data_IF_502927368484
#
_entry.id   IF_502927368484
#
_cell.length_a   1.000
_cell.length_b   1.000
_cell.length_c   1.000
_cell.angle_alpha   90.00
_cell.angle_beta   90.00
_cell.angle_gamma   90.00
#
_symmetry.space_group_name_H-M   'P 1'
#
loop_
_entity.id
_entity.type
_entity.pdbx_description
1 polymer ?
#
# COMPACT_ATOMS: atom_id res chain seq x y z
N UNK A 1 17.17 1.04 -11.45
CA UNK A 1 16.83 2.08 -10.73
C UNK A 1 15.88 1.66 -9.20
N UNK A 2 16.67 2.36 -8.30
CA UNK A 2 15.78 1.97 -7.01
C UNK A 2 14.52 2.83 -6.98
N UNK A 3 13.20 2.37 -6.78
CA UNK A 3 12.24 2.67 -6.64
C UNK A 3 12.41 3.99 -5.10
N UNK A 4 12.76 5.02 -4.94
CA UNK A 4 12.44 5.59 -3.75
C UNK A 4 10.87 5.85 -3.49
N UNK A 5 10.52 5.99 -2.02
CA UNK A 5 9.21 5.72 -1.92
C UNK A 5 8.89 7.29 -1.40
N UNK A 6 7.98 8.34 -1.58
CA UNK A 6 7.70 9.31 -0.92
C UNK A 6 7.17 9.33 0.23
N UNK A 7 7.19 10.57 1.16
CA UNK A 7 6.66 10.24 2.61
C UNK A 7 5.38 9.75 2.57
N UNK A 8 4.42 9.65 1.94
CA UNK A 8 2.96 9.29 1.49
C UNK A 8 2.89 7.77 1.41
N UNK A 9 3.89 7.06 0.40
CA UNK A 9 3.97 5.74 0.03
C UNK A 9 5.04 4.97 1.50
N UNK A 10 5.66 6.25 2.16
CA UNK A 10 5.89 5.41 3.66
C UNK A 10 5.40 4.94 4.52
N UNK A 11 4.27 5.71 4.74
CA UNK A 11 2.92 5.93 5.49
C UNK A 11 1.94 4.93 5.20
N UNK A 12 1.98 4.63 3.61
CA UNK A 12 1.71 3.65 2.75
C UNK A 12 1.91 2.04 3.26
N UNK A 13 3.01 1.76 3.31
CA UNK A 13 3.88 0.86 3.27
C UNK A 13 3.92 0.32 5.19
N UNK A 14 4.40 1.23 6.08
CA UNK A 14 3.81 1.04 7.20
C UNK A 14 2.62 0.48 7.59
N UNK A 15 1.57 1.06 6.81
CA UNK A 15 0.52 0.68 7.55
C UNK A 15 0.05 -0.52 6.89
N UNK A 16 0.79 -1.30 5.60
CA UNK A 16 0.57 -2.55 5.29
C UNK A 16 1.21 -3.14 6.26
N UNK A 17 2.43 -3.11 6.40
CA UNK A 17 2.83 -4.07 7.28
C UNK A 17 2.72 -4.13 8.59
N UNK A 18 2.16 -3.52 8.86
CA UNK A 18 1.18 -3.92 10.72
C UNK A 18 0.07 -4.23 10.23
N UNK A 19 -0.63 -4.68 9.16
CA UNK A 19 -1.98 -6.03 9.48
C UNK A 19 -1.38 -7.12 9.24
N UNK A 20 -2.20 -7.59 10.14
CA UNK A 20 -2.10 -8.91 10.44
C UNK A 20 -3.53 -9.59 9.43
N UNK A 21 -4.25 -8.90 8.71
CA UNK A 21 -5.25 -9.31 7.84
C UNK A 21 -5.35 -8.64 7.01
N UNK A 22 -5.86 -8.73 5.36
CA UNK A 22 -5.85 -7.79 4.38
C UNK A 22 -7.40 -7.08 4.55
N UNK A 23 -6.91 -5.51 4.12
CA UNK A 23 -7.65 -4.54 4.39
C UNK A 23 -8.16 -3.82 3.57
N UNK A 24 -8.66 -3.15 3.36
CA UNK A 24 -9.37 -2.52 1.70
C UNK A 24 -8.39 -1.33 1.64
N UNK A 25 -8.51 -1.07 0.47
CA UNK A 25 -7.99 0.77 0.23
C UNK A 25 -8.54 1.76 0.62
N UNK A 26 -9.66 1.53 1.48
CA UNK A 26 -10.86 2.97 1.59
C UNK A 26 -10.62 2.52 2.95
N UNK A 27 -10.11 1.98 4.16
CA UNK A 27 -9.36 1.86 5.17
C UNK A 27 -7.91 2.25 4.96
N UNK A 28 -7.42 2.43 4.45
CA UNK A 28 -6.16 2.63 3.99
C UNK A 28 -6.22 4.40 4.04
N UNK A 29 -7.34 4.80 3.15
CA UNK A 29 -7.26 6.17 3.15
C UNK A 29 -7.60 7.00 4.85
N UNK A 30 -8.69 6.00 4.94
CA UNK A 30 -9.23 6.84 6.00
C UNK A 30 -8.22 6.68 7.41
N UNK A 31 -7.67 5.44 7.58
CA UNK A 31 -6.54 5.74 8.65
C UNK A 31 -5.57 6.41 8.12
N UNK A 32 -4.70 6.85 6.66
CA UNK A 32 -3.91 7.81 6.77
C UNK A 32 -4.45 8.84 6.28
N UNK A 33 -5.82 9.15 6.58
CA UNK A 33 -6.26 11.16 6.29
C UNK A 33 -6.19 11.12 4.81
N UNK A 34 -6.11 10.21 3.87
CA UNK A 34 -5.54 10.21 2.41
C UNK A 34 -7.32 10.19 1.69
N UNK A 35 -7.21 10.87 0.91
CA UNK A 35 -8.22 10.67 -0.51
C UNK A 35 -8.19 8.87 -0.93
N UNK A 36 -9.28 8.39 -1.30
CA UNK A 36 -8.89 6.97 -2.10
C UNK A 36 -7.91 7.07 -3.43
N UNK A 37 -8.43 8.72 -4.51
CA UNK A 37 -7.36 8.67 -5.30
C UNK A 37 -5.85 8.60 -5.24
N UNK A 38 -5.88 9.47 -3.83
CA UNK A 38 -4.19 9.59 -3.62
C UNK A 38 -3.83 8.02 -3.45
N UNK A 39 -4.60 7.34 -2.89
CA UNK A 39 -4.20 6.25 -2.37
C UNK A 39 -3.88 5.04 -3.74
N UNK A 40 -4.79 5.01 -4.45
CA UNK A 40 -4.78 4.24 -6.16
C UNK A 40 -3.58 4.88 -7.07
N UNK A 41 -3.14 6.51 -6.53
CA UNK A 41 -2.25 7.23 -7.38
C UNK A 41 -0.83 6.48 -7.19
N UNK A 42 -0.31 6.07 -5.83
CA UNK A 42 0.53 5.92 -4.82
C UNK A 42 0.90 4.36 -4.81
N UNK A 43 -0.33 3.52 -5.12
CA UNK A 43 0.06 2.10 -4.35
C UNK A 43 0.66 1.41 -5.54
N UNK A 44 0.37 1.86 -6.88
CA UNK A 44 1.67 1.03 -7.80
C UNK A 44 3.13 1.49 -7.32
N UNK A 45 3.73 2.62 -6.57
CA UNK A 45 5.18 3.13 -6.20
C UNK A 45 4.85 2.27 -5.30
N UNK A 46 4.84 1.89 -3.93
CA UNK A 46 4.79 0.79 -3.31
C UNK A 46 4.61 -0.47 -3.62
N UNK A 47 3.99 -1.02 -4.62
CA UNK A 47 4.18 -2.02 -5.47
C UNK A 47 5.61 -2.00 -5.73
N UNK A 48 6.11 -1.37 -6.67
CA UNK A 48 7.44 -1.58 -7.35
C UNK A 48 8.44 -2.04 -6.29
N UNK A 49 8.62 -0.58 -5.08
CA UNK A 49 9.38 -1.26 -3.88
C UNK A 49 9.51 -2.44 -3.56
N UNK A 50 8.18 -2.76 -2.79
CA UNK A 50 7.78 -4.18 -2.72
C UNK A 50 9.03 -5.52 -3.63
N UNK A 51 8.63 -5.10 -4.68
CA UNK A 51 9.12 -6.20 -5.78
C UNK A 51 10.28 -6.55 -5.66
N UNK A 52 10.77 -5.26 -5.91
CA UNK A 52 12.37 -4.83 -5.51
C UNK A 52 13.00 -5.75 -4.09
N UNK A 53 12.22 -6.02 -3.26
CA UNK A 53 12.62 -6.53 -2.08
C UNK A 53 12.25 -8.14 -1.99
N UNK A 54 11.53 -8.77 -3.00
CA UNK A 54 11.19 -10.12 -3.52
C UNK A 54 9.55 -10.15 -2.61
N UNK A 55 9.21 -9.26 -2.50
CA UNK A 55 7.56 -9.30 -1.97
C UNK A 55 6.66 -8.49 -2.53
N UNK A 56 5.46 -9.03 -2.91
CA UNK A 56 4.48 -8.87 -3.98
C UNK A 56 2.98 -8.43 -2.55
N UNK A 57 2.09 -7.11 -3.39
CA UNK A 57 1.19 -6.74 -2.74
C UNK A 57 -0.15 -7.82 -2.93
N UNK A 58 -0.71 -8.55 -2.42
CA UNK A 58 -1.60 -9.34 -2.82
C UNK A 58 -2.87 -8.62 -3.10
N UNK A 59 -3.83 -8.74 -3.85
CA UNK A 59 -4.98 -8.20 -4.17
C UNK A 59 -6.04 -8.89 -4.44
N UNK A 60 -6.99 -9.32 -3.59
CA UNK A 60 -8.43 -9.78 -3.59
C UNK A 60 -9.43 -9.06 -3.38
N UNK A 61 -10.79 -9.68 -4.78
CA UNK A 61 -11.57 -8.95 -4.74
C UNK A 61 -12.36 -9.29 -3.68
N UNK A 62 -13.23 -8.16 -2.87
CA UNK A 62 -14.26 -8.43 -1.56
C UNK A 62 -13.25 -8.76 -0.27
N UNK A 63 -11.93 -8.94 -0.31
CA UNK A 63 -11.35 -9.53 0.90
C UNK A 63 -10.35 -7.83 1.26
N UNK A 64 -9.33 -7.53 0.27
CA UNK A 64 -8.63 -6.06 0.60
C UNK A 64 -7.01 -6.97 0.06
N UNK A 65 -6.32 -5.73 0.49
CA UNK A 65 -5.00 -5.92 0.02
C UNK A 65 -3.81 -6.32 1.33
N UNK A 66 -2.89 -6.96 1.35
CA UNK A 66 -2.28 -7.56 2.02
C UNK A 66 -0.21 -7.52 0.98
N UNK A 67 0.59 -7.75 2.18
CA UNK A 67 1.96 -7.65 1.88
C UNK A 67 1.85 -9.38 1.94
#
# INVERSE_FOLDING_TARGET
MSASLDSRQIRMMRWLLGQEEPRSTSAMATDLGLSQRVIRYRLPGVERVLKNHGLALAKKRGVGISI
#
